data_IF_967539018953
#
_entry.id   IF_967539018953
#
_cell.length_a   1.000
_cell.length_b   1.000
_cell.length_c   1.000
_cell.angle_alpha   90.00
_cell.angle_beta   90.00
_cell.angle_gamma   90.00
#
_symmetry.space_group_name_H-M   'P 1'
#
loop_
_entity.id
_entity.type
_entity.pdbx_description
1 polymer ?
#
# COMPACT_ATOMS: atom_id res chain seq x y z
N UNK A 1 23.19 11.95 -37.60
CA UNK A 1 23.59 11.78 -36.33
C UNK A 1 23.08 10.30 -36.03
N UNK A 2 23.24 9.32 -35.40
CA UNK A 2 23.07 8.56 -34.98
C UNK A 2 22.66 8.37 -33.42
N UNK A 3 20.91 8.25 -33.58
CA UNK A 3 20.08 7.95 -32.29
C UNK A 3 20.97 7.02 -31.17
N UNK A 4 21.39 7.72 -30.42
CA UNK A 4 21.85 6.60 -29.55
C UNK A 4 20.37 6.36 -28.41
N UNK A 5 19.98 4.63 -29.07
CA UNK A 5 19.35 4.04 -28.53
C UNK A 5 20.64 3.55 -26.94
N UNK A 6 19.88 4.37 -25.93
CA UNK A 6 20.35 3.86 -25.05
C UNK A 6 19.44 2.57 -24.67
N UNK A 7 21.07 1.06 -24.68
CA UNK A 7 20.53 0.02 -24.02
C UNK A 7 20.00 -0.40 -22.84
N UNK A 8 18.34 -0.34 -22.49
CA UNK A 8 18.56 -0.94 -21.13
C UNK A 8 18.53 -1.82 -20.63
N UNK A 9 19.65 -1.45 -19.78
CA UNK A 9 20.36 -2.84 -18.97
C UNK A 9 19.60 -3.11 -17.75
N UNK A 10 18.70 -4.05 -17.26
CA UNK A 10 18.16 -4.56 -16.43
C UNK A 10 19.11 -5.13 -15.76
N UNK A 11 18.67 -4.64 -14.32
CA UNK A 11 19.65 -4.91 -13.05
C UNK A 11 19.17 -6.73 -12.65
N UNK A 12 19.66 -7.49 -12.56
CA UNK A 12 19.75 -9.06 -11.83
C UNK A 12 20.57 -9.26 -11.48
N UNK A 13 20.47 -9.59 -10.39
CA UNK A 13 21.19 -10.49 -9.13
C UNK A 13 20.68 -11.92 -8.44
N UNK A 14 20.90 -12.91 -8.47
CA UNK A 14 20.64 -13.97 -7.77
C UNK A 14 20.69 -13.51 -6.26
N UNK A 15 19.57 -13.34 -5.42
CA UNK A 15 19.09 -12.95 -4.48
C UNK A 15 18.56 -13.62 -3.60
N UNK A 16 18.91 -14.45 -2.63
CA UNK A 16 18.16 -14.98 -1.34
C UNK A 16 17.16 -14.00 -0.34
N UNK A 17 16.18 -13.95 -0.33
CA UNK A 17 14.82 -13.52 0.82
C UNK A 17 14.72 -14.06 1.08
N UNK A 18 15.12 -15.16 2.50
CA UNK A 18 14.81 -15.83 3.31
C UNK A 18 13.39 -15.53 4.21
N UNK A 19 12.82 -14.28 4.48
CA UNK A 19 12.03 -13.88 5.73
C UNK A 19 11.41 -13.00 4.86
N UNK A 20 10.23 -13.18 4.27
CA UNK A 20 9.28 -12.13 3.64
C UNK A 20 8.33 -11.57 5.14
N UNK A 21 7.99 -10.64 5.25
CA UNK A 21 7.04 -9.97 6.33
C UNK A 21 5.62 -10.88 6.12
N UNK A 22 4.56 -10.78 6.66
CA UNK A 22 3.48 -11.46 6.29
C UNK A 22 2.67 -10.42 5.73
N UNK A 23 1.43 -11.23 5.05
CA UNK A 23 0.63 -10.32 3.66
C UNK A 23 -0.14 -9.18 3.99
N UNK A 24 -0.22 -8.37 3.75
CA UNK A 24 -0.41 -7.06 4.13
C UNK A 24 -2.25 -6.35 3.87
N UNK A 25 -2.86 -7.81 4.66
CA UNK A 25 -4.39 -7.77 4.16
C UNK A 25 -5.28 -6.84 5.17
N UNK A 26 -4.36 -6.29 6.62
CA UNK A 26 -4.99 -5.13 7.60
C UNK A 26 -5.89 -5.61 8.32
N UNK A 27 -5.94 -7.06 8.21
CA UNK A 27 -6.96 -8.10 9.26
C UNK A 27 -6.22 -8.95 9.98
N UNK A 28 -4.71 -8.77 10.70
CA UNK A 28 -4.53 -10.05 11.79
C UNK A 28 -4.91 -9.29 13.09
N UNK A 29 -5.33 -10.31 13.84
CA UNK A 29 -6.12 -10.79 15.19
C UNK A 29 -4.52 -9.89 16.18
N UNK A 30 -5.16 -8.93 16.69
CA UNK A 30 -3.71 -8.52 17.49
C UNK A 30 -3.91 -8.92 18.91
N UNK A 31 -2.52 -8.88 19.46
CA UNK A 31 -2.42 -9.34 20.71
C UNK A 31 -3.65 -8.88 22.32
N UNK A 32 -4.13 -10.01 22.81
CA UNK A 32 -5.06 -9.84 23.85
C UNK A 32 -4.16 -9.32 24.88
N UNK A 33 -4.82 -8.67 25.36
CA UNK A 33 -4.72 -7.69 26.92
C UNK A 33 -5.89 -7.82 27.97
N UNK A 34 -5.25 -8.19 29.14
CA UNK A 34 -6.18 -8.44 30.02
C UNK A 34 -6.59 -7.26 30.93
N UNK A 35 -6.11 -5.95 31.06
CA UNK A 35 -6.08 -5.16 31.19
C UNK A 35 -5.04 -4.07 30.51
N UNK A 36 -6.41 -2.60 30.37
CA UNK A 36 -5.38 -1.10 29.62
C UNK A 36 -4.80 -0.66 30.40
N UNK A 37 -3.95 0.39 30.06
CA UNK A 37 -3.52 1.60 30.81
C UNK A 37 -4.32 2.41 30.80
N UNK A 38 -5.17 3.03 30.56
CA UNK A 38 -6.00 3.70 30.46
C UNK A 38 -7.68 3.26 31.06
N UNK A 39 -8.14 2.72 32.32
CA UNK A 39 -9.33 2.35 32.00
C UNK A 39 -10.64 3.48 31.93
N UNK A 40 -10.58 4.63 31.25
CA UNK A 40 -11.38 5.39 31.06
C UNK A 40 -11.98 5.40 29.42
N UNK A 41 -13.09 5.09 29.25
CA UNK A 41 -13.31 5.05 27.75
C UNK A 41 -13.75 6.34 27.06
N UNK A 42 -14.26 7.14 27.94
CA UNK A 42 -14.62 8.58 27.23
C UNK A 42 -13.66 9.32 26.49
N UNK A 43 -12.43 9.00 26.94
CA UNK A 43 -10.96 9.81 26.27
C UNK A 43 -11.03 8.86 24.95
N UNK A 44 -11.42 8.48 24.15
CA UNK A 44 -12.15 7.85 22.39
C UNK A 44 -13.18 8.56 22.05
N UNK A 45 -14.00 8.70 23.03
CA UNK A 45 -15.05 9.69 22.21
C UNK A 45 -15.03 11.28 23.03
N UNK A 46 -13.93 11.79 23.76
CA UNK A 46 -14.09 12.62 23.21
C UNK A 46 -12.38 13.35 22.78
N UNK A 47 -11.97 12.50 22.26
CA UNK A 47 -11.18 12.82 21.07
C UNK A 47 -11.44 13.87 19.81
N UNK A 48 -10.86 15.31 19.75
CA UNK A 48 -11.00 15.82 18.71
C UNK A 48 -9.59 16.13 18.29
N UNK A 49 -9.58 15.81 16.72
CA UNK A 49 -7.92 16.78 16.06
C UNK A 49 -8.75 17.63 15.41
N UNK A 50 -7.60 18.72 14.74
CA UNK A 50 -7.66 19.65 14.08
C UNK A 50 -8.32 19.07 12.58
N UNK A 51 -8.90 20.12 12.02
CA UNK A 51 -9.80 20.10 10.61
C UNK A 51 -8.41 19.51 9.51
N UNK A 52 -8.80 17.89 8.31
CA UNK A 52 -7.73 17.50 7.20
C UNK A 52 -8.81 18.12 6.36
N UNK A 53 -8.44 19.48 5.91
CA UNK A 53 -8.59 20.09 4.39
C UNK A 53 -8.38 19.12 3.48
N UNK A 54 -9.12 18.58 2.91
CA UNK A 54 -8.62 17.65 1.83
C UNK A 54 -8.08 18.36 0.32
N UNK A 55 -8.21 19.54 0.28
CA UNK A 55 -7.95 20.30 -0.90
C UNK A 55 -7.54 21.86 -0.42
N UNK A 56 -6.73 21.99 -1.03
CA UNK A 56 -6.10 23.64 -0.78
C UNK A 56 -5.75 24.31 -1.99
N UNK A 57 -6.56 25.20 -3.20
CA UNK A 57 -6.24 25.64 -4.15
C UNK A 57 -5.95 23.96 -5.06
N UNK A 58 -5.44 24.16 -6.17
CA UNK A 58 -5.54 23.21 -6.78
C UNK A 58 -4.75 21.77 -6.39
N UNK A 59 -4.49 21.43 -5.26
CA UNK A 59 -3.67 20.55 -4.30
C UNK A 59 -2.39 20.59 -5.40
N UNK A 60 -1.48 21.51 -5.67
CA UNK A 60 -0.34 21.05 -6.53
C UNK A 60 1.14 20.73 -5.81
N UNK A 61 1.92 20.08 -5.70
CA UNK A 61 2.76 19.72 -4.92
C UNK A 61 4.08 19.15 -5.64
N UNK A 62 5.60 19.93 -5.30
CA UNK A 62 6.07 19.34 -6.28
C UNK A 62 7.06 18.25 -6.00
N UNK A 63 6.45 17.63 -4.52
CA UNK A 63 6.69 15.65 -4.35
C UNK A 63 5.68 14.40 -5.13
N UNK A 64 4.92 15.52 -5.39
CA UNK A 64 3.69 14.79 -6.25
C UNK A 64 3.19 13.67 -4.67
N UNK A 65 2.84 13.96 -3.62
CA UNK A 65 2.48 13.20 -2.90
C UNK A 65 1.23 11.97 -2.83
N UNK A 66 0.61 12.39 -4.09
CA UNK A 66 -1.21 12.02 -4.06
C UNK A 66 -0.35 10.75 -4.76
N UNK A 67 -0.18 10.51 -6.00
CA UNK A 67 -0.01 9.95 -7.10
C UNK A 67 1.42 8.98 -6.28
N UNK A 68 2.21 9.45 -5.64
CA UNK A 68 3.52 9.00 -5.50
C UNK A 68 3.55 7.82 -4.61
N UNK A 69 2.93 8.17 -3.34
CA UNK A 69 1.82 6.76 -2.45
C UNK A 69 1.41 6.19 -2.71
N UNK A 70 0.36 6.37 -3.80
CA UNK A 70 -0.52 5.67 -3.97
C UNK A 70 0.22 4.41 -4.55
N UNK A 71 0.80 4.60 -5.88
CA UNK A 71 1.87 4.22 -6.77
C UNK A 71 2.76 3.00 -5.82
N UNK A 72 3.33 3.80 -5.09
CA UNK A 72 4.44 3.00 -4.02
C UNK A 72 3.68 1.51 -2.89
N UNK A 73 2.19 1.86 -2.72
CA UNK A 73 1.47 1.48 -1.80
C UNK A 73 0.26 0.41 -3.04
N UNK A 74 0.20 0.47 -3.96
CA UNK A 74 0.24 -0.85 -5.15
C UNK A 74 0.80 -1.36 -5.56
N UNK A 75 2.30 -0.99 -5.64
CA UNK A 75 3.22 -1.78 -6.19
C UNK A 75 3.85 -2.60 -5.46
N UNK A 76 3.64 -2.84 -3.92
CA UNK A 76 3.83 -3.92 -3.24
C UNK A 76 2.57 -4.93 -2.89
N UNK A 77 1.24 -4.16 -3.02
CA UNK A 77 0.29 -4.39 -3.16
C UNK A 77 -0.40 -5.79 -4.19
N UNK A 78 0.11 -5.25 -5.39
CA UNK A 78 -0.11 -5.98 -6.74
C UNK A 78 1.11 -7.12 -5.94
N UNK A 79 2.48 -7.20 -5.91
CA UNK A 79 3.34 -7.82 -5.94
C UNK A 79 3.18 -9.19 -4.57
N UNK A 80 2.11 -8.90 -3.96
CA UNK A 80 1.59 -9.50 -2.80
C UNK A 80 0.32 -10.84 -3.75
N UNK A 81 -0.55 -10.20 -4.02
CA UNK A 81 -1.49 -10.55 -5.01
C UNK A 81 -0.84 -11.28 -5.85
N UNK A 82 0.16 -11.35 -6.58
CA UNK A 82 0.68 -11.61 -8.04
C UNK A 82 -0.26 -11.23 -8.80
N UNK A 83 0.02 -9.63 -8.64
CA UNK A 83 -0.97 -8.66 -10.04
C UNK A 83 -2.66 -9.13 -10.18
N UNK A 84 -3.04 -10.11 -9.08
CA UNK A 84 -4.32 -10.72 -9.15
C UNK A 84 -4.67 -11.73 -10.61
N UNK A 85 -3.18 -12.58 -11.03
CA UNK A 85 -3.77 -13.17 -12.26
C UNK A 85 -4.10 -14.57 -11.15
N UNK A 86 -5.88 -14.85 -12.02
CA UNK A 86 -5.92 -16.29 -11.46
C UNK A 86 -7.08 -16.17 -9.95
N UNK A 87 -7.70 -15.04 -9.87
CA UNK A 87 -8.76 -14.43 -9.00
C UNK A 87 -9.91 -14.42 -9.65
N UNK A 88 -9.81 -13.89 -10.91
CA UNK A 88 -11.07 -14.15 -11.99
C UNK A 88 -10.53 -15.15 -12.89
N UNK A 89 -11.73 -16.34 -12.83
CA UNK A 89 -11.66 -17.82 -13.95
C UNK A 89 -12.59 -16.69 -14.99
N UNK A 90 -11.89 -17.64 -16.15
CA UNK A 90 -12.87 -17.45 -17.92
C UNK A 90 -13.77 -18.11 -17.46
N UNK A 91 -14.73 -18.45 -16.73
CA UNK A 91 -15.92 -18.97 -16.74
C UNK A 91 -17.15 -18.56 -16.41
N UNK A 92 -16.78 -16.81 -15.93
CA UNK A 92 -17.96 -16.03 -16.35
C UNK A 92 -18.43 -15.69 -17.62
N UNK A 93 -18.74 -16.50 -18.28
CA UNK A 93 -18.42 -16.15 -19.70
C UNK A 93 -19.76 -17.53 -20.33
N UNK A 94 -20.65 -18.01 -19.57
CA UNK A 94 -21.93 -18.81 -20.00
C UNK A 94 -22.90 -18.09 -19.47
N UNK A 95 -23.50 -17.06 -20.59
CA UNK A 95 -24.83 -16.21 -20.25
C UNK A 95 -24.93 -15.74 -22.23
#
# INVERSE_FOLDING_TARGET
MLRHTFRLSMKYAKLELTTRGEFPHGMKEPGFVKKLDKNIPWYFSSYRSMYHWPVVGDNWSDLDEGNKHHDLHMFYTLAWWKLGEGIFDADDEDW
#
